data_IF_238341950903
#
_entry.id   IF_238341950903
#
_cell.length_a   1.000
_cell.length_b   1.000
_cell.length_c   1.000
_cell.angle_alpha   90.00
_cell.angle_beta   90.00
_cell.angle_gamma   90.00
#
_symmetry.space_group_name_H-M   'P 1'
#
loop_
_entity.id
_entity.type
_entity.pdbx_description
1 polymer ?
#
# COMPACT_ATOMS: atom_id res chain seq x y z
N UNK A 1 -5.23 9.02 14.59
CA UNK A 1 -3.76 9.56 14.09
C UNK A 1 -4.21 10.91 13.25
N UNK A 2 -4.05 12.18 13.28
CA UNK A 2 -4.22 13.23 12.36
C UNK A 2 -3.70 13.44 11.11
N UNK A 3 -4.24 13.62 9.99
CA UNK A 3 -3.87 14.17 8.96
C UNK A 3 -2.11 14.46 9.00
N UNK A 4 -2.36 15.42 9.57
CA UNK A 4 -1.14 16.09 10.08
C UNK A 4 0.33 15.15 10.56
N UNK A 5 0.09 14.20 11.36
CA UNK A 5 0.96 13.33 11.63
C UNK A 5 1.49 12.55 10.17
N UNK A 6 0.42 12.02 9.95
CA UNK A 6 0.60 11.57 8.14
C UNK A 6 1.68 12.11 7.63
N UNK A 7 1.28 13.42 7.31
CA UNK A 7 2.11 14.68 6.27
C UNK A 7 3.34 15.10 7.02
N UNK A 8 3.30 14.87 8.23
CA UNK A 8 5.24 14.56 9.22
C UNK A 8 5.80 13.59 8.45
N UNK A 9 5.55 12.37 8.58
CA UNK A 9 6.00 11.56 8.26
C UNK A 9 6.34 11.09 6.69
N UNK A 10 5.37 11.64 6.04
CA UNK A 10 5.57 11.91 4.23
C UNK A 10 6.34 12.53 3.69
N UNK A 11 6.47 13.95 4.51
CA UNK A 11 7.72 14.54 4.32
C UNK A 11 8.81 14.10 5.08
N UNK A 12 8.97 13.18 6.13
CA UNK A 12 9.95 12.91 6.62
C UNK A 12 10.92 11.96 5.21
N UNK A 13 9.60 10.54 5.25
CA UNK A 13 10.51 9.74 3.71
C UNK A 13 10.48 10.41 2.73
N UNK A 14 10.45 11.65 2.31
CA UNK A 14 10.63 12.77 0.83
C UNK A 14 11.68 13.08 0.64
N UNK A 15 12.43 13.69 2.07
CA UNK A 15 13.77 14.54 2.89
C UNK A 15 14.71 13.38 2.64
N UNK A 16 14.56 12.26 3.35
CA UNK A 16 15.16 10.92 3.36
C UNK A 16 15.80 10.36 1.91
N UNK A 17 14.87 10.38 1.28
CA UNK A 17 14.89 9.50 -0.44
C UNK A 17 15.57 10.51 -0.87
N UNK A 18 16.93 9.81 -2.28
CA UNK A 18 17.29 8.42 -1.82
C UNK A 18 18.79 8.69 -0.97
N UNK A 19 19.18 9.47 -0.74
CA UNK A 19 20.56 9.46 0.28
C UNK A 19 20.81 9.08 1.33
N UNK A 20 19.71 9.42 2.71
CA UNK A 20 18.83 8.99 3.78
C UNK A 20 18.77 7.74 4.11
N UNK A 21 18.04 7.36 3.18
CA UNK A 21 16.72 6.17 2.84
C UNK A 21 17.80 5.01 3.99
N UNK A 22 16.60 4.91 4.53
CA UNK A 22 16.88 3.20 5.52
C UNK A 22 16.41 1.91 5.14
N UNK A 23 15.05 1.44 4.86
CA UNK A 23 14.71 0.48 4.28
C UNK A 23 13.45 0.42 4.33
N UNK A 24 12.81 -0.48 3.61
CA UNK A 24 11.19 -0.55 3.19
C UNK A 24 11.38 -1.44 4.62
N UNK A 25 12.18 -1.86 5.31
CA UNK A 25 12.04 -3.35 6.63
C UNK A 25 12.00 -2.86 7.56
N UNK A 26 12.43 -1.45 7.85
CA UNK A 26 12.83 -0.48 9.11
C UNK A 26 11.13 0.03 8.88
N UNK A 27 10.66 0.61 7.89
CA UNK A 27 9.58 1.39 7.99
C UNK A 27 8.30 0.45 8.13
N UNK A 28 8.19 -0.95 7.30
CA UNK A 28 7.37 -1.87 8.09
C UNK A 28 7.28 -2.04 9.71
N UNK A 29 8.26 -2.37 9.83
CA UNK A 29 8.76 -2.61 11.50
C UNK A 29 8.58 -1.32 12.19
N UNK A 30 8.70 0.08 11.74
CA UNK A 30 8.04 1.49 12.65
C UNK A 30 6.20 1.72 12.23
N UNK A 31 6.07 0.53 11.32
CA UNK A 31 4.21 0.79 10.98
C UNK A 31 3.73 -0.28 12.15
N UNK A 32 4.42 -1.33 12.23
CA UNK A 32 3.76 -2.77 13.08
C UNK A 32 3.61 -2.38 14.98
N UNK A 33 4.94 -1.81 14.74
CA UNK A 33 5.39 -1.16 16.35
C UNK A 33 4.17 -0.20 16.71
N UNK A 34 3.94 0.92 15.88
CA UNK A 34 3.30 2.03 16.01
C UNK A 34 1.53 1.71 16.35
N UNK A 35 1.43 0.56 15.60
CA UNK A 35 -0.13 -0.69 15.81
C UNK A 35 0.09 -1.03 17.05
N UNK A 36 1.37 -0.81 18.13
CA UNK A 36 1.42 -1.86 19.50
C UNK A 36 1.72 -3.15 19.09
N UNK A 37 1.95 -3.55 18.08
CA UNK A 37 2.38 -5.37 17.60
C UNK A 37 3.77 -5.28 17.95
N UNK A 38 4.29 -4.86 19.12
CA UNK A 38 5.52 -5.29 20.13
C UNK A 38 6.02 -7.05 19.92
N UNK A 39 5.10 -7.68 19.91
CA UNK A 39 5.44 -8.91 20.33
C UNK A 39 4.11 -9.97 19.87
N UNK A 40 4.43 -10.98 18.93
CA UNK A 40 2.95 -11.81 18.32
C UNK A 40 2.24 -12.47 19.34
N UNK A 41 1.37 -12.56 19.79
CA UNK A 41 0.87 -12.81 20.89
C UNK A 41 0.24 -14.93 20.88
N UNK A 42 0.67 -14.97 19.31
CA UNK A 42 0.23 -16.44 18.81
C UNK A 42 1.35 -16.82 17.42
N UNK A 43 1.48 -18.31 17.19
CA UNK A 43 2.17 -18.38 16.53
C UNK A 43 1.50 -18.21 14.81
N UNK A 44 0.51 -18.29 14.40
CA UNK A 44 -0.14 -18.11 13.48
C UNK A 44 0.47 -16.15 13.12
N UNK A 45 0.38 -15.61 14.45
CA UNK A 45 0.57 -14.15 13.82
C UNK A 45 1.64 -13.98 13.61
N UNK A 46 2.81 -14.71 14.54
CA UNK A 46 4.60 -14.59 14.47
C UNK A 46 4.76 -14.55 12.88
N UNK A 47 4.19 -15.95 12.63
CA UNK A 47 4.47 -16.51 10.99
C UNK A 47 4.43 -15.28 10.10
N UNK A 48 2.94 -14.60 9.95
CA UNK A 48 2.22 -13.45 9.14
C UNK A 48 3.85 -12.24 9.47
N UNK A 49 3.64 -12.19 10.63
CA UNK A 49 4.93 -10.73 10.76
C UNK A 49 6.10 -11.31 10.08
N UNK A 50 6.65 -12.22 10.57
CA UNK A 50 8.08 -12.69 10.15
C UNK A 50 7.50 -13.11 8.45
N UNK A 51 7.06 -13.18 7.78
CA UNK A 51 6.54 -13.37 6.34
C UNK A 51 6.73 -11.83 6.12
N UNK A 52 5.65 -10.84 6.74
CA UNK A 52 5.65 -9.44 6.23
C UNK A 52 7.14 -8.73 6.45
N UNK A 53 8.08 -9.07 7.28
CA UNK A 53 9.47 -8.52 7.04
C UNK A 53 10.03 -9.48 5.67
N UNK A 54 10.46 -10.17 5.54
CA UNK A 54 10.79 -10.96 4.34
C UNK A 54 10.30 -10.58 3.51
N UNK A 55 9.04 -10.12 3.40
CA UNK A 55 8.13 -9.27 1.45
C UNK A 55 8.74 -8.16 1.61
N UNK A 56 9.24 -7.02 2.77
CA UNK A 56 9.65 -5.79 2.88
C UNK A 56 11.22 -5.89 2.40
N UNK A 57 11.99 -7.22 2.83
CA UNK A 57 13.19 -7.23 3.08
C UNK A 57 13.58 -7.25 0.94
N UNK A 58 12.58 -8.59 0.38
CA UNK A 58 12.57 -8.72 -0.43
C UNK A 58 12.43 -7.58 -1.36
N UNK A 59 11.61 -6.91 -2.01
CA UNK A 59 10.99 -5.61 -2.65
C UNK A 59 12.36 -4.67 -2.29
N UNK A 60 12.54 -4.24 -1.15
CA UNK A 60 14.08 -3.60 -0.71
C UNK A 60 15.06 -3.44 -1.85
N UNK A 61 15.31 -4.93 -1.99
CA UNK A 61 16.54 -5.20 -2.26
C UNK A 61 16.11 -5.60 -4.32
N UNK A 62 15.00 -6.14 -4.17
CA UNK A 62 14.93 -6.05 -5.93
C UNK A 62 14.61 -4.34 -6.33
N UNK A 63 14.23 -3.85 -5.34
CA UNK A 63 14.21 -2.14 -6.24
C UNK A 63 15.60 -1.61 -6.57
N UNK A 64 16.36 -2.03 -5.12
CA UNK A 64 17.77 -1.77 -5.38
C UNK A 64 18.48 -2.59 -6.17
N UNK A 65 18.21 -3.42 -6.91
CA UNK A 65 19.02 -3.63 -8.06
C UNK A 65 18.48 -3.10 -8.95
N UNK A 66 17.40 -2.46 -9.17
CA UNK A 66 16.42 -1.96 -10.78
C UNK A 66 17.35 -0.84 -10.59
N UNK A 67 17.67 0.19 -9.26
CA UNK A 67 17.99 1.40 -8.93
C UNK A 67 18.85 1.49 -9.54
N UNK A 68 20.09 0.22 -9.32
CA UNK A 68 21.43 0.18 -9.59
C UNK A 68 21.76 -0.21 -11.15
N UNK A 69 20.70 -0.09 -12.04
CA UNK A 69 20.66 0.03 -13.57
C UNK A 69 19.60 0.77 -14.22
N UNK A 70 19.28 1.96 -12.97
CA UNK A 70 18.11 3.08 -13.55
C UNK A 70 16.99 2.60 -14.63
N UNK A 71 16.67 1.55 -13.59
CA UNK A 71 15.33 1.11 -13.85
C UNK A 71 14.06 0.93 -12.76
N UNK A 72 14.44 1.30 -11.72
CA UNK A 72 13.67 1.31 -10.61
C UNK A 72 12.52 2.46 -11.13
N UNK A 73 11.14 2.15 -10.90
CA UNK A 73 10.15 3.23 -11.17
C UNK A 73 10.09 4.64 -10.85
N UNK A 74 9.92 5.63 -10.88
CA UNK A 74 9.67 6.92 -10.22
C UNK A 74 9.09 6.85 -9.35
N UNK A 75 7.77 6.44 -9.29
CA UNK A 75 6.64 6.35 -8.94
C UNK A 75 6.78 5.33 -7.74
N UNK A 76 6.45 3.60 -9.14
CA UNK A 76 5.94 2.63 -8.06
C UNK A 76 7.35 1.81 -7.36
N UNK A 77 8.24 2.65 -6.82
CA UNK A 77 9.01 2.67 -6.26
C UNK A 77 9.10 2.16 -4.81
N UNK A 78 10.75 2.00 -4.18
CA UNK A 78 10.34 1.51 -1.97
C UNK A 78 9.62 2.63 -1.67
N UNK A 79 10.00 4.02 -2.01
CA UNK A 79 9.23 5.32 -0.99
C UNK A 79 7.38 5.25 -1.41
N UNK A 80 7.51 4.94 -2.79
CA UNK A 80 6.16 4.74 -2.66
C UNK A 80 5.34 3.72 -1.98
N UNK A 81 5.95 2.48 -1.96
CA UNK A 81 5.41 1.65 -1.05
C UNK A 81 5.51 1.59 0.57
N UNK A 82 7.01 2.46 1.17
CA UNK A 82 6.60 3.09 2.42
C UNK A 82 5.84 4.33 2.76
N UNK A 83 5.34 4.99 1.42
CA UNK A 83 4.41 5.79 1.74
C UNK A 83 2.63 5.33 2.04
N UNK A 84 3.03 4.11 1.35
CA UNK A 84 1.69 3.46 1.46
C UNK A 84 1.31 3.03 2.97
N UNK A 85 2.33 2.18 3.13
CA UNK A 85 2.34 1.38 4.23
C UNK A 85 2.28 3.01 5.55
N UNK A 86 2.67 3.28 4.92
CA UNK A 86 2.11 5.24 6.42
C UNK A 86 0.93 5.66 6.30
N UNK A 87 0.32 5.89 5.05
CA UNK A 87 -0.73 6.12 5.03
C UNK A 87 -2.06 4.93 5.89
N UNK A 88 -1.28 3.80 5.36
CA UNK A 88 -2.11 2.48 5.84
C UNK A 88 -2.01 2.29 7.19
N UNK A 89 -0.74 2.74 8.14
CA UNK A 89 -1.00 2.79 9.59
C UNK A 89 -1.94 3.70 10.01
N UNK A 90 -1.81 4.69 9.65
CA UNK A 90 -2.65 6.34 10.23
C UNK A 90 -4.04 5.33 9.64
N UNK A 91 -5.17 5.28 8.74
CA UNK A 91 -5.72 4.58 8.42
C UNK A 91 -6.74 3.68 9.86
N UNK A 92 -5.33 3.00 10.10
CA UNK A 92 -5.68 1.73 10.84
C UNK A 92 -5.97 1.89 12.32
N UNK A 93 -4.59 3.61 12.45
CA UNK A 93 -4.85 4.14 14.48
C UNK A 93 -6.01 5.17 14.13
N UNK A 94 -6.50 5.52 13.08
CA UNK A 94 -7.85 6.40 13.35
C UNK A 94 -8.82 5.25 13.24
N UNK A 95 -8.86 4.30 12.30
CA UNK A 95 -10.45 3.49 12.66
C UNK A 95 -10.56 2.88 14.17
N UNK A 96 -9.31 2.35 14.47
CA UNK A 96 -9.03 2.11 16.43
C UNK A 96 -9.92 3.26 16.90
N UNK A 97 -9.45 4.61 16.85
CA UNK A 97 -10.30 5.68 17.47
C UNK A 97 -11.68 5.49 17.40
N UNK A 98 -12.47 5.81 16.05
CA UNK A 98 -13.36 5.84 15.91
C UNK A 98 -14.40 4.10 16.48
N UNK A 99 -13.99 2.93 16.18
CA UNK A 99 -14.39 2.25 17.11
C UNK A 99 -14.41 1.61 18.20
N UNK A 100 -13.34 2.69 19.21
CA UNK A 100 -13.19 2.63 20.31
C UNK A 100 -12.28 1.00 20.71
N UNK A 101 -11.92 0.37 19.68
CA UNK A 101 -11.14 -0.71 20.03
C UNK A 101 -10.07 -0.75 20.68
N UNK A 102 -10.02 -2.01 21.75
CA UNK A 102 -9.22 -2.17 22.57
C UNK A 102 -7.85 -2.77 21.71
N UNK A 103 -6.45 -1.95 21.64
CA UNK A 103 -5.59 -2.35 20.55
C UNK A 103 -5.04 -3.90 20.73
N UNK A 104 -5.81 -4.93 20.67
CA UNK A 104 -5.46 -6.08 21.17
C UNK A 104 -6.54 -7.23 20.07
N UNK A 105 -7.59 -6.48 19.50
CA UNK A 105 -8.75 -7.56 18.77
C UNK A 105 -8.57 -7.53 17.60
N UNK A 106 -7.57 -6.71 17.48
CA UNK A 106 -7.93 -6.83 15.31
C UNK A 106 -6.44 -7.25 14.90
N UNK A 107 -5.37 -7.39 15.48
CA UNK A 107 -3.68 -6.97 15.06
C UNK A 107 -3.43 -8.32 14.14
N UNK A 108 -4.14 -9.51 14.22
CA UNK A 108 -3.74 -10.36 12.73
C UNK A 108 -4.15 -9.48 11.64
N UNK A 109 -5.73 -9.20 10.97
CA UNK A 109 -6.51 -8.29 10.03
C UNK A 109 -4.87 -7.63 9.80
N UNK A 110 -4.77 -6.21 10.78
CA UNK A 110 -3.78 -5.47 10.38
C UNK A 110 -2.70 -5.96 9.79
N UNK A 111 -1.82 -6.71 10.66
CA UNK A 111 -0.60 -7.04 9.79
C UNK A 111 -0.71 -8.14 8.53
N UNK A 112 -1.93 -8.27 8.67
CA UNK A 112 -2.50 -8.70 6.90
C UNK A 112 -2.41 -7.71 5.73
N UNK A 113 -2.85 -7.05 6.49
CA UNK A 113 -2.87 -5.96 5.13
C UNK A 113 -1.80 -4.86 5.51
N UNK A 114 -0.99 -4.51 6.33
CA UNK A 114 0.41 -3.91 6.12
C UNK A 114 1.49 -5.01 5.31
N UNK A 115 1.21 -6.42 5.42
CA UNK A 115 2.08 -7.75 4.30
C UNK A 115 1.61 -7.32 3.16
N UNK A 116 0.05 -7.47 2.99
CA UNK A 116 -0.30 -7.01 1.61
C UNK A 116 0.34 -6.29 0.89
N UNK A 117 -0.22 -4.72 1.96
CA UNK A 117 0.81 -3.43 1.26
C UNK A 117 2.28 -3.24 0.84
N UNK A 118 2.94 -3.86 1.94
CA UNK A 118 4.21 -4.21 1.48
C UNK A 118 5.00 -5.03 0.00
N UNK A 119 3.93 -5.48 -0.47
CA UNK A 119 4.36 -6.60 -1.33
C UNK A 119 3.22 -6.29 -2.88
N UNK A 120 2.44 -5.07 -2.79
CA UNK A 120 1.43 -5.30 -3.62
C UNK A 120 2.30 -4.93 -4.95
N UNK A 121 2.82 -3.70 -4.48
CA UNK A 121 3.70 -3.37 -6.38
C UNK A 121 5.01 -4.28 -6.23
N UNK A 122 5.09 -5.34 -5.85
CA UNK A 122 6.35 -6.13 -5.85
C UNK A 122 7.14 -6.53 -6.96
N UNK A 123 8.15 -6.22 -7.73
CA UNK A 123 8.33 -5.97 -9.34
C UNK A 123 7.72 -5.44 -10.26
N UNK A 124 6.97 -4.08 -9.82
CA UNK A 124 6.18 -3.40 -10.72
C UNK A 124 7.42 -2.49 -11.82
N UNK A 125 7.33 -2.48 -12.89
CA UNK A 125 8.13 -2.05 -14.28
C UNK A 125 7.54 -0.74 -14.71
N UNK A 126 6.40 -0.11 -14.05
CA UNK A 126 6.19 1.04 -14.77
C UNK A 126 5.36 0.40 -15.87
N UNK A 127 4.91 0.08 -15.79
CA UNK A 127 3.86 -0.71 -17.20
C UNK A 127 2.63 -0.25 -16.83
N UNK A 128 1.73 -0.78 -17.05
CA UNK A 128 0.20 -1.11 -17.10
C UNK A 128 -0.57 -1.98 -17.79
N UNK A 129 -1.62 -2.42 -16.36
CA UNK A 129 -2.14 -3.66 -16.53
C UNK A 129 -2.72 -3.69 -18.13
N UNK A 130 -2.35 -4.99 -18.68
CA UNK A 130 -2.69 -5.69 -19.84
C UNK A 130 -4.42 -6.13 -19.95
N UNK A 131 -4.41 -6.86 -18.74
CA UNK A 131 -5.69 -7.51 -18.11
C UNK A 131 -5.67 -7.58 -16.41
N UNK A 132 -7.27 -7.88 -15.97
CA UNK A 132 -7.62 -7.81 -15.03
C UNK A 132 -6.58 -8.05 -13.80
N UNK A 133 -5.76 -7.43 -12.50
CA UNK A 133 -4.97 -7.84 -12.07
C UNK A 133 -3.77 -8.75 -12.48
N UNK A 134 -3.16 -7.98 -13.61
CA UNK A 134 -1.71 -8.49 -14.44
C UNK A 134 -0.60 -8.47 -13.29
N UNK A 135 0.05 -7.26 -13.08
CA UNK A 135 0.58 -6.63 -12.22
C UNK A 135 0.52 -6.92 -10.79
N UNK A 136 -0.91 -7.12 -10.17
CA UNK A 136 -0.70 -7.40 -8.89
C UNK A 136 -1.14 -9.07 -8.38
N UNK A 137 -0.88 -9.96 -9.90
CA UNK A 137 -0.94 -11.16 -9.74
C UNK A 137 0.56 -11.53 -9.93
N UNK A 138 1.16 -11.00 -10.69
CA UNK A 138 2.94 -10.98 -10.81
C UNK A 138 3.54 -10.71 -9.24
N UNK A 139 2.77 -9.21 -8.65
CA UNK A 139 3.29 -9.44 -7.25
C UNK A 139 2.97 -10.02 -6.73
N UNK A 140 2.20 -10.96 -6.20
CA UNK A 140 1.65 -11.95 -5.61
C UNK A 140 2.39 -13.32 -5.66
N UNK A 141 2.44 -13.16 -7.54
CA UNK A 141 3.46 -14.47 -7.15
C UNK A 141 5.07 -14.91 -6.75
N UNK A 142 5.65 -13.46 -6.78
CA UNK A 142 6.96 -12.83 -6.14
C UNK A 142 7.02 -13.24 -4.64
N UNK A 143 6.04 -13.04 -4.15
CA UNK A 143 5.97 -12.86 -2.63
C UNK A 143 5.83 -13.84 -1.87
N UNK A 144 4.74 -14.69 -2.44
CA UNK A 144 3.94 -15.89 -2.34
C UNK A 144 4.82 -16.95 -1.61
N UNK A 145 6.48 -17.55 -2.39
CA UNK A 145 7.71 -18.38 -1.65
C UNK A 145 8.21 -17.32 -0.44
N UNK A 146 8.10 -16.59 0.04
CA UNK A 146 8.46 -15.88 1.10
C UNK A 146 7.79 -16.43 2.25
N UNK A 147 6.08 -16.01 2.21
CA UNK A 147 5.10 -16.43 2.70
C UNK A 147 5.18 -18.26 3.33
N UNK A 148 5.53 -18.92 2.28
CA UNK A 148 5.25 -20.49 2.71
C UNK A 148 6.83 -20.61 3.22
N UNK A 149 7.70 -20.01 2.94
CA UNK A 149 8.87 -20.29 3.93
C UNK A 149 8.85 -19.71 5.07
N UNK A 150 8.38 -18.46 5.75
CA UNK A 150 7.55 -18.23 6.90
C UNK A 150 6.73 -18.90 7.58
N UNK A 151 6.32 -19.83 6.90
CA UNK A 151 5.14 -21.12 7.13
C UNK A 151 3.88 -20.02 7.72
N UNK A 152 3.57 -19.29 6.99
CA UNK A 152 2.35 -18.77 7.05
C UNK A 152 1.25 -19.16 6.69
N UNK A 153 -0.22 -19.11 6.80
CA UNK A 153 -1.37 -20.17 6.94
C UNK A 153 -1.40 -20.22 5.67
N UNK A 154 -2.15 -20.49 4.41
CA UNK A 154 -2.64 -20.89 3.71
C UNK A 154 -3.86 -19.97 3.11
N UNK A 155 -4.27 -20.03 4.24
CA UNK A 155 -5.73 -18.96 4.36
C UNK A 155 -5.37 -17.43 4.65
N UNK A 156 -4.44 -17.24 4.97
CA UNK A 156 -3.67 -15.74 5.43
C UNK A 156 -2.94 -15.53 3.56
N UNK A 157 -2.62 -16.34 3.15
CA UNK A 157 -1.69 -16.27 2.53
C UNK A 157 -2.71 -15.95 1.01
N UNK A 158 -3.85 -16.73 0.77
CA UNK A 158 -4.97 -16.40 -0.18
C UNK A 158 -5.42 -14.87 -0.12
N UNK A 159 -5.62 -14.55 1.91
CA UNK A 159 -5.94 -13.03 2.25
C UNK A 159 -5.48 -12.46 1.53
N UNK A 160 -3.93 -12.23 1.50
CA UNK A 160 -2.66 -11.11 1.40
C UNK A 160 -2.88 -11.42 -0.34
N UNK A 161 -3.29 -12.46 -1.07
CA UNK A 161 -2.96 -12.69 -2.87
C UNK A 161 -4.34 -11.79 -2.99
N UNK A 162 -5.84 -11.83 -2.34
CA UNK A 162 -7.13 -11.18 -2.90
C UNK A 162 -6.84 -9.24 -2.17
N UNK A 163 -6.12 -8.97 -1.37
CA UNK A 163 -5.55 -7.99 -0.92
C UNK A 163 -5.03 -6.91 -1.62
N UNK A 164 -4.13 -7.65 -2.37
CA UNK A 164 -3.54 -7.21 -3.52
C UNK A 164 -3.85 -7.35 -4.88
N UNK A 165 -4.85 -8.50 -5.12
CA UNK A 165 -5.56 -7.92 -6.44
C UNK A 165 -6.55 -6.68 -6.58
N UNK A 166 -6.81 -6.84 -5.25
CA UNK A 166 -7.74 -5.33 -5.15
C UNK A 166 -7.52 -4.06 -5.51
N UNK A 167 -6.11 -4.21 -5.54
CA UNK A 167 -5.41 -2.52 -5.86
C UNK A 167 -5.13 -2.66 -7.31
N UNK A 168 -5.50 -3.31 -7.93
CA UNK A 168 -6.17 -2.96 -9.55
C UNK A 168 -7.27 -1.81 -9.42
N UNK A 169 -6.79 -0.65 -10.05
CA UNK A 169 -7.54 0.55 -10.04
C UNK A 169 -8.58 0.24 -10.68
N UNK A 170 -9.26 -0.68 -11.57
CA UNK A 170 -10.06 -1.10 -12.54
C UNK A 170 -11.58 -1.40 -11.85
N UNK A 171 -11.13 -2.17 -10.33
CA UNK A 171 -11.50 -2.93 -9.16
C UNK A 171 -12.31 -1.94 -8.64
N UNK A 172 -11.91 -0.55 -8.13
CA UNK A 172 -11.36 -0.04 -6.87
C UNK A 172 -13.90 0.53 -6.98
N UNK A 173 -14.12 1.23 -7.86
CA UNK A 173 -15.56 1.45 -8.21
C UNK A 173 -16.39 0.47 -7.45
N UNK A 174 -15.70 -1.01 -8.15
CA UNK A 174 -16.84 -1.98 -7.82
C UNK A 174 -16.99 -2.34 -6.17
N UNK A 175 -15.62 -2.51 -6.13
CA UNK A 175 -15.03 -2.70 -4.36
C UNK A 175 -16.15 -1.58 -3.53
N UNK A 176 -15.97 -0.19 -3.81
CA UNK A 176 -16.11 0.70 -2.70
C UNK A 176 -17.62 0.50 -2.78
N UNK A 177 -18.47 0.81 -3.68
CA UNK A 177 -19.82 0.13 -4.21
C UNK A 177 -20.15 -1.20 -3.17
N UNK A 178 -19.60 -1.90 -3.25
CA UNK A 178 -20.26 -2.94 -2.56
C UNK A 178 -19.53 -3.63 -0.91
N UNK A 179 -18.61 -2.49 -0.60
CA UNK A 179 -18.20 -2.24 1.06
C UNK A 179 -19.50 -1.14 1.42
N UNK A 180 -19.94 -0.39 0.59
CA UNK A 180 -20.85 0.54 1.22
C UNK A 180 -21.80 -0.06 1.65
N UNK A 181 -22.26 -1.31 1.27
CA UNK A 181 -23.73 -1.96 1.39
C UNK A 181 -23.84 -2.93 2.99
N UNK A 182 -22.71 -2.75 3.47
CA UNK A 182 -22.18 -2.76 4.97
C UNK A 182 -21.95 -1.87 5.89
N UNK A 183 -21.97 -2.04 6.96
CA UNK A 183 -20.95 -1.47 8.34
C UNK A 183 -19.59 -1.87 8.07
N UNK A 184 -19.12 -0.81 8.41
CA UNK A 184 -17.51 -0.94 8.32
C UNK A 184 -17.06 -2.41 9.72
N UNK A 185 -16.46 -3.07 9.29
CA UNK A 185 -15.57 -3.92 9.74
C UNK A 185 -14.53 -5.01 8.96
N UNK A 186 -13.57 -4.75 9.62
CA UNK A 186 -12.29 -4.95 9.11
C UNK A 186 -12.01 -6.31 8.76
N UNK A 187 -12.36 -7.34 9.66
CA UNK A 187 -12.78 -9.00 9.22
C UNK A 187 -13.00 -8.97 8.04
N UNK A 188 -14.26 -8.41 7.34
CA UNK A 188 -14.49 -8.25 6.15
C UNK A 188 -13.84 -8.05 4.78
N UNK A 189 -13.68 -8.90 3.91
CA UNK A 189 -12.74 -9.05 2.51
C UNK A 189 -12.49 -7.38 1.78
N UNK A 190 -14.05 -6.90 1.74
CA UNK A 190 -14.31 -6.17 1.18
C UNK A 190 -14.03 -4.43 1.76
N UNK A 191 -13.90 -4.57 3.38
CA UNK A 191 -13.44 -3.43 4.04
C UNK A 191 -11.88 -3.45 3.73
N UNK A 192 -11.29 -4.49 4.06
CA UNK A 192 -9.88 -4.96 3.96
C UNK A 192 -9.36 -4.29 2.11
N UNK A 193 -10.09 -4.60 1.31
CA UNK A 193 -9.78 -4.15 -0.04
C UNK A 193 -10.20 -2.97 0.03
N UNK A 194 -10.95 -2.46 0.39
CA UNK A 194 -11.35 -0.61 0.48
C UNK A 194 -10.26 0.12 0.84
N UNK A 195 -9.63 -0.27 2.39
CA UNK A 195 -8.88 0.39 3.19
C UNK A 195 -7.17 0.48 2.54
N UNK A 196 -7.16 -1.05 2.06
CA UNK A 196 -5.93 -1.08 1.29
C UNK A 196 -5.69 0.08 0.13
N UNK A 197 -6.97 0.02 -0.54
CA UNK A 197 -6.92 1.25 -1.55
C UNK A 197 -6.90 2.12 -1.56
N UNK A 198 -7.67 2.58 -0.36
CA UNK A 198 -7.59 4.10 0.36
C UNK A 198 -6.12 4.62 0.18
N UNK A 199 -5.62 3.61 1.12
CA UNK A 199 -3.75 3.62 1.95
C UNK A 199 -3.06 3.87 0.04
N UNK A 200 -3.67 3.39 -0.68
CA UNK A 200 -2.66 3.29 -2.01
C UNK A 200 -2.62 5.12 -2.69
N UNK A 201 -3.88 5.73 -2.65
CA UNK A 201 -3.80 6.49 -3.29
C UNK A 201 -4.31 7.91 -2.32
N UNK A 202 -3.98 7.68 -0.68
CA UNK A 202 -4.29 8.72 0.15
C UNK A 202 -3.22 9.73 -0.25
N UNK A 203 -1.82 9.62 -0.22
CA UNK A 203 -0.74 10.77 -0.17
C UNK A 203 -1.32 11.27 -1.77
N UNK A 204 -1.40 10.77 -2.78
CA UNK A 204 -1.63 11.65 -3.87
C UNK A 204 -3.01 12.41 -3.61
N UNK A 205 -3.76 12.28 -2.82
CA UNK A 205 -4.83 13.36 -2.48
C UNK A 205 -4.66 14.27 -1.58
N UNK A 206 -3.52 14.13 -0.76
CA UNK A 206 -3.56 15.09 0.15
C UNK A 206 -2.48 16.39 -0.94
N UNK A 207 -3.28 17.63 -0.91
CA UNK A 207 -2.79 18.95 -1.61
C UNK A 207 -1.34 19.05 -1.68
N UNK A 208 -0.44 18.70 -0.35
CA UNK A 208 0.75 19.36 -0.62
C UNK A 208 1.51 18.12 -1.22
N UNK A 209 1.36 16.94 -1.57
CA UNK A 209 2.52 16.19 -1.87
C UNK A 209 1.50 15.48 -3.62
N UNK A 210 0.55 15.96 -3.69
CA UNK A 210 0.07 16.03 -5.28
C UNK A 210 0.99 16.13 -6.45
N UNK A 211 2.01 17.24 -6.27
CA UNK A 211 2.12 18.08 -7.33
C UNK A 211 3.41 16.74 -7.51
N UNK A 212 4.00 16.10 -6.74
CA UNK A 212 5.33 15.59 -6.70
C UNK A 212 5.39 14.17 -6.95
N UNK A 213 3.98 13.84 -6.77
CA UNK A 213 3.69 11.96 -6.76
C UNK A 213 3.04 12.07 -8.30
N UNK A 214 2.09 12.90 -8.51
CA UNK A 214 2.19 13.76 -10.13
C UNK A 214 3.23 13.24 -11.54
N UNK A 215 3.88 14.34 -10.58
CA UNK A 215 5.51 13.98 -11.53
C UNK A 215 6.37 12.94 -11.76
N UNK A 216 6.31 12.39 -10.62
CA UNK A 216 7.06 11.21 -10.74
C UNK A 216 6.16 9.87 -11.44
N UNK A 217 4.78 10.00 -11.13
CA UNK A 217 3.88 8.65 -12.29
C UNK A 217 4.05 9.21 -13.52
N UNK A 218 4.43 10.92 -13.77
CA UNK A 218 4.17 11.34 -15.62
C UNK A 218 5.46 10.95 -15.97
N UNK A 219 6.69 11.00 -15.10
CA UNK A 219 8.39 10.71 -16.08
C UNK A 219 8.14 8.69 -15.54
N UNK A 220 7.55 7.90 -14.88
CA UNK A 220 7.55 6.90 -14.98
C UNK A 220 6.78 6.67 -16.34
N UNK A 221 5.32 7.06 -16.86
CA UNK A 221 4.55 6.91 -17.82
C UNK A 221 5.51 7.56 -18.71
N UNK A 222 6.06 8.82 -19.12
CA UNK A 222 6.68 9.05 -20.15
C UNK A 222 7.64 7.96 -20.64
N UNK A 223 8.29 6.84 -20.23
CA UNK A 223 9.02 6.27 -20.62
C UNK A 223 8.62 4.83 -21.32
N UNK A 224 7.12 4.68 -21.31
CA UNK A 224 6.14 3.82 -22.10
C UNK A 224 5.21 4.05 -22.71
N UNK A 225 4.39 5.31 -22.33
CA UNK A 225 3.31 5.50 -23.08
C UNK A 225 3.30 7.19 -22.43
N UNK A 226 4.03 8.01 -23.52
CA UNK A 226 3.83 9.73 -23.84
C UNK A 226 2.72 10.61 -23.52
N UNK A 227 1.91 10.26 -24.59
CA UNK A 227 0.85 11.08 -24.64
C UNK A 227 0.07 10.87 -23.30
N UNK A 228 -0.28 9.74 -22.48
CA UNK A 228 -0.90 9.31 -21.66
C UNK A 228 0.04 10.34 -20.41
N UNK A 229 1.16 10.12 -20.04
CA UNK A 229 2.09 11.49 -19.41
C UNK A 229 1.69 12.80 -19.31
N UNK A 230 1.37 13.31 -20.06
CA UNK A 230 0.65 14.77 -20.59
C UNK A 230 0.02 15.01 -20.14
N UNK A 231 -1.01 14.18 -20.19
CA UNK A 231 -2.39 13.91 -19.56
C UNK A 231 -2.77 14.12 -18.27
N UNK A 232 -1.83 13.28 -17.53
CA UNK A 232 -1.84 13.19 -16.35
C UNK A 232 -1.62 14.62 -15.31
N UNK A 233 -0.75 15.55 -16.00
CA UNK A 233 -0.59 16.80 -15.56
C UNK A 233 -1.31 17.75 -15.88
N UNK A 234 -2.40 17.94 -17.07
CA UNK A 234 -3.15 18.08 -17.22
C UNK A 234 -4.48 18.55 -15.95
N UNK A 235 -4.80 19.84 -15.92
CA UNK A 235 -6.07 20.25 -14.70
C UNK A 235 -6.98 19.05 -15.01
N UNK A 236 -7.51 18.79 -16.26
CA UNK A 236 -8.12 17.61 -16.43
C UNK A 236 -7.21 16.31 -16.06
N UNK A 237 -6.31 15.76 -15.70
CA UNK A 237 -5.60 15.07 -15.54
C UNK A 237 -6.21 14.65 -13.97
N UNK A 238 -5.91 15.48 -13.09
CA UNK A 238 -6.47 16.21 -11.72
C UNK A 238 -7.57 15.77 -11.65
N UNK A 239 -8.79 16.44 -12.43
CA UNK A 239 -10.30 16.52 -11.78
C UNK A 239 -10.50 14.67 -12.01
N UNK A 240 -9.58 14.19 -13.22
CA UNK A 240 -10.32 12.71 -13.65
C UNK A 240 -9.72 12.02 -12.23
N UNK A 241 -8.32 11.77 -11.77
CA UNK A 241 -8.10 10.93 -10.82
C UNK A 241 -9.12 11.54 -9.63
N UNK A 242 -8.93 12.69 -8.90
CA UNK A 242 -10.03 12.65 -8.03
C UNK A 242 -11.85 12.57 -8.06
N UNK A 243 -12.12 12.51 -9.44
CA UNK A 243 -13.45 12.39 -9.41
C UNK A 243 -13.83 10.45 -9.68
N UNK A 244 -12.89 9.83 -10.32
CA UNK A 244 -12.47 8.42 -10.36
C UNK A 244 -11.91 7.36 -9.63
N UNK A 245 -10.51 7.75 -8.87
CA UNK A 245 -10.13 7.26 -8.27
C UNK A 245 -9.59 7.46 -7.22
N UNK A 246 -9.46 8.36 -6.28
CA UNK A 246 -9.58 9.01 -4.91
C UNK A 246 -11.30 9.03 -4.54
N UNK A 247 -11.72 7.50 -3.97
CA UNK A 247 -12.41 7.12 -3.35
C UNK A 247 -12.14 6.95 -2.25
N UNK A 248 -12.80 7.62 -1.18
CA UNK A 248 -13.01 6.96 0.27
C UNK A 248 -14.27 6.70 0.83
N UNK A 249 -14.36 5.92 1.81
CA UNK A 249 -15.56 5.39 1.66
C UNK A 249 -15.24 4.74 3.57
N UNK A 250 -14.36 4.58 3.79
CA UNK A 250 -14.00 4.06 5.49
C UNK A 250 -13.95 4.96 6.25
N UNK A 251 -14.73 4.95 7.55
CA UNK A 251 -14.91 6.01 8.18
C UNK A 251 -13.51 6.70 8.75
N UNK A 252 -11.87 5.98 8.72
CA UNK A 252 -11.50 6.79 8.77
C UNK A 252 -10.66 7.43 7.73
N UNK A 253 -11.42 7.26 6.53
CA UNK A 253 -10.73 8.24 5.43
C UNK A 253 -12.05 9.58 5.25
N UNK A 254 -12.86 9.74 5.93
CA UNK A 254 -13.50 10.47 5.68
C UNK A 254 -13.29 12.00 6.53
#
# INVERSE_FOLDING_TARGET
>A
MSIQVLSEKIRALNSDWPDRWVSLRDVFKSCHERLGIAVPFDQRTSRLLAGGLSVSNFVEHSCKNMARKNKEPGYHSRLHTAIVLESLTALLLEQRQIDKLNTQSLIREEILLLVAMAGHDAGHDGSRNSSICQLESRSFRLIRPLLEAAKCDERDIYAIKRIIWSTDPTLYEKLHNGARTTDFDLIKPSWQAVLCQEADILASAIPEFEKQLTLSLADERSKVYPISAEGLLSPGGRKYFLTHYAKFSSPAAR
#
